data_IF_310174641369
#
_entry.id   IF_310174641369
#
_cell.length_a   1.000
_cell.length_b   1.000
_cell.length_c   1.000
_cell.angle_alpha   90.00
_cell.angle_beta   90.00
_cell.angle_gamma   90.00
#
_symmetry.space_group_name_H-M   'P 1'
#
loop_
_entity.id
_entity.type
_entity.pdbx_description
1 polymer ?
#
# COMPACT_ATOMS: atom_id res chain seq x y z
N UNK A 1 -0.03 -35.07 6.89
CA UNK A 1 -1.00 -34.46 7.50
C UNK A 1 -0.99 -32.53 7.27
N UNK A 2 -2.11 -32.26 7.02
CA UNK A 2 -2.63 -30.87 6.94
C UNK A 2 -2.29 -30.21 8.39
N UNK A 3 -0.89 -29.54 8.66
CA UNK A 3 -0.96 -28.68 9.96
C UNK A 3 -2.07 -27.41 10.21
N UNK A 4 -2.19 -27.08 11.10
CA UNK A 4 -3.14 -26.19 11.67
C UNK A 4 -2.69 -24.99 11.02
N UNK A 5 -1.22 -24.57 10.54
CA UNK A 5 -0.81 -23.49 10.05
C UNK A 5 -1.11 -23.32 8.62
N UNK A 6 -1.38 -24.79 7.93
CA UNK A 6 -1.54 -24.48 6.67
C UNK A 6 -3.06 -24.37 6.51
N UNK A 7 -3.99 -25.07 7.25
CA UNK A 7 -5.33 -24.52 7.36
C UNK A 7 -5.38 -22.86 7.78
N UNK A 8 -5.07 -22.53 8.83
CA UNK A 8 -5.08 -20.93 8.75
C UNK A 8 -4.65 -20.39 7.54
N UNK A 9 -3.35 -20.99 6.96
CA UNK A 9 -3.41 -19.96 5.69
C UNK A 9 -4.61 -20.27 4.24
N UNK A 10 -4.84 -21.18 4.51
CA UNK A 10 -6.11 -21.19 3.37
C UNK A 10 -6.99 -20.82 3.76
N UNK A 11 -7.59 -20.40 5.13
CA UNK A 11 -9.01 -19.46 5.45
C UNK A 11 -8.49 -18.14 5.13
N UNK A 12 -6.91 -17.27 6.01
CA UNK A 12 -6.85 -15.90 5.45
C UNK A 12 -6.58 -15.76 4.29
N UNK A 13 -5.91 -16.67 3.64
CA UNK A 13 -5.71 -16.93 2.05
C UNK A 13 -7.74 -16.61 1.39
N UNK A 14 -8.30 -17.18 1.65
CA UNK A 14 -9.88 -17.10 0.95
C UNK A 14 -10.11 -15.86 1.35
N UNK A 15 -10.21 -15.50 2.75
CA UNK A 15 -10.96 -14.20 3.12
C UNK A 15 -10.27 -13.06 2.50
N UNK A 16 -8.71 -12.76 2.52
CA UNK A 16 -8.45 -12.00 1.57
C UNK A 16 -8.14 -11.74 0.13
N UNK A 17 -8.61 -12.70 -0.42
CA UNK A 17 -8.18 -12.85 -2.14
C UNK A 17 -10.04 -12.47 -2.03
N UNK A 18 -11.06 -12.66 -1.69
CA UNK A 18 -12.19 -12.40 -2.08
C UNK A 18 -12.98 -11.46 -1.23
N UNK A 19 -12.83 -11.23 -0.03
CA UNK A 19 -13.55 -9.87 0.50
C UNK A 19 -12.21 -8.95 1.44
N UNK A 20 -11.18 -8.83 0.74
CA UNK A 20 -9.70 -8.07 1.33
C UNK A 20 -10.19 -6.96 0.99
N UNK A 21 -10.67 -6.12 0.04
CA UNK A 21 -11.12 -4.81 0.22
C UNK A 21 -11.81 -4.14 1.41
N UNK A 22 -12.89 -5.12 1.44
CA UNK A 22 -13.94 -4.77 2.59
C UNK A 22 -13.15 -5.20 4.07
N UNK A 23 -12.61 -5.71 4.25
CA UNK A 23 -11.94 -5.93 5.26
C UNK A 23 -10.86 -4.96 5.75
N UNK A 24 -9.90 -4.79 4.61
CA UNK A 24 -8.86 -3.66 4.78
C UNK A 24 -9.72 -2.07 5.10
N UNK A 25 -10.72 -1.97 4.50
CA UNK A 25 -11.77 -0.57 4.87
C UNK A 25 -12.00 -0.63 5.63
N UNK A 26 -13.41 -1.69 6.71
CA UNK A 26 -13.38 -1.72 7.77
C UNK A 26 -12.01 -1.54 8.88
N UNK A 27 -11.04 -2.34 8.70
CA UNK A 27 -10.03 -2.50 9.58
C UNK A 27 -9.37 -0.78 9.57
N UNK A 28 -9.51 -0.19 8.90
CA UNK A 28 -9.07 1.54 8.84
C UNK A 28 -8.78 2.24 9.36
N UNK A 29 -10.43 2.64 10.00
CA UNK A 29 -10.27 3.12 10.98
C UNK A 29 -9.98 2.51 12.30
N UNK A 30 -9.90 1.20 12.83
CA UNK A 30 -9.36 0.62 14.16
C UNK A 30 -7.58 0.41 14.30
N UNK A 31 -7.25 0.83 12.83
CA UNK A 31 -6.08 1.12 13.02
C UNK A 31 -5.40 1.93 13.75
N UNK A 32 -6.47 3.35 12.49
CA UNK A 32 -6.07 4.78 12.89
C UNK A 32 -6.18 4.94 14.59
N UNK A 33 -7.10 4.65 14.91
CA UNK A 33 -7.56 4.83 16.29
C UNK A 33 -6.38 3.82 17.17
N UNK A 34 -5.82 3.01 16.61
CA UNK A 34 -4.97 2.30 17.85
C UNK A 34 -3.44 3.64 17.72
N UNK A 35 -3.07 3.86 16.42
CA UNK A 35 -1.95 4.55 16.34
C UNK A 35 -2.31 5.95 16.68
N UNK A 36 -3.10 6.73 16.64
CA UNK A 36 -3.60 7.72 17.11
C UNK A 36 -3.59 7.73 18.56
N UNK A 37 -4.20 6.91 19.09
CA UNK A 37 -4.36 6.68 20.97
C UNK A 37 -2.41 6.68 21.12
N UNK A 38 -1.87 5.75 20.68
CA UNK A 38 -0.25 4.97 21.02
C UNK A 38 0.40 7.03 20.75
N UNK A 39 0.42 7.40 19.74
CA UNK A 39 0.56 8.84 19.34
C UNK A 39 0.28 10.04 20.37
N UNK A 40 -1.04 9.69 20.76
CA UNK A 40 -1.73 10.59 22.32
C UNK A 40 -0.85 9.97 23.97
N UNK A 41 -0.66 9.02 23.39
CA UNK A 41 0.16 8.18 24.68
C UNK A 41 1.48 8.91 24.92
N UNK A 42 2.38 9.01 23.58
CA UNK A 42 3.89 9.59 23.75
C UNK A 42 3.38 11.06 23.90
N UNK A 43 2.89 11.82 22.99
CA UNK A 43 3.01 13.08 22.76
C UNK A 43 2.31 13.79 24.57
N UNK A 44 1.55 13.14 25.39
CA UNK A 44 0.89 13.58 26.41
C UNK A 44 1.65 14.10 27.55
N UNK A 45 3.05 13.63 27.65
CA UNK A 45 3.78 14.08 28.93
C UNK A 45 4.59 15.75 28.34
N UNK A 46 4.77 15.88 27.25
CA UNK A 46 5.09 16.85 26.65
C UNK A 46 3.48 18.11 26.35
N UNK A 47 3.18 17.80 25.89
CA UNK A 47 1.49 18.68 25.74
C UNK A 47 1.24 19.11 27.28
N UNK A 48 0.96 18.03 28.31
CA UNK A 48 0.05 18.53 29.33
C UNK A 48 0.82 18.33 30.59
N UNK A 49 2.03 18.01 30.30
CA UNK A 49 3.11 18.05 31.27
C UNK A 49 3.36 16.72 32.24
N UNK A 50 3.92 16.10 33.11
CA UNK A 50 4.42 14.82 33.33
C UNK A 50 3.59 14.51 34.57
N UNK A 51 3.06 15.78 35.66
CA UNK A 51 2.32 15.38 36.48
C UNK A 51 0.86 14.76 35.97
N UNK A 52 0.11 15.50 35.03
CA UNK A 52 -0.81 15.59 34.52
C UNK A 52 -1.03 13.70 33.68
N UNK A 53 0.33 13.62 33.10
CA UNK A 53 0.58 12.44 32.03
C UNK A 53 0.48 10.98 32.91
N UNK A 54 0.76 11.19 34.57
CA UNK A 54 1.13 10.46 35.90
C UNK A 54 -0.51 9.91 36.07
N UNK A 55 -1.47 10.51 35.85
CA UNK A 55 -2.83 10.48 35.85
C UNK A 55 -3.47 9.50 35.22
N UNK A 56 -3.48 8.34 35.68
CA UNK A 56 -3.87 7.09 34.78
C UNK A 56 -5.35 7.57 34.47
N UNK A 57 -6.45 7.94 34.99
CA UNK A 57 -7.65 8.47 34.22
C UNK A 57 -7.55 9.63 33.20
N UNK A 58 -6.64 10.84 33.36
CA UNK A 58 -6.50 11.64 32.20
C UNK A 58 -5.62 10.65 31.17
N UNK A 59 -5.14 10.01 31.07
CA UNK A 59 -3.98 9.36 30.27
C UNK A 59 -5.21 8.40 29.36
N UNK A 60 -5.76 7.73 30.18
CA UNK A 60 -6.84 7.02 29.37
C UNK A 60 -8.04 7.54 28.88
N UNK A 61 -8.50 8.73 29.02
CA UNK A 61 -9.25 9.53 28.47
C UNK A 61 -8.81 9.81 27.13
N UNK A 62 -7.31 11.24 27.28
CA UNK A 62 -6.85 11.42 26.35
C UNK A 62 -6.01 10.01 25.18
N UNK A 63 -5.97 9.23 25.84
CA UNK A 63 -6.05 8.21 24.70
C UNK A 63 -7.17 7.94 23.82
N UNK A 64 -8.29 7.40 24.18
CA UNK A 64 -9.64 7.46 23.69
C UNK A 64 -9.81 8.74 22.93
N UNK A 65 -9.48 9.67 23.39
CA UNK A 65 -10.03 11.29 22.34
C UNK A 65 -9.16 10.92 21.18
N UNK A 66 -7.65 11.01 21.64
CA UNK A 66 -6.92 11.26 20.30
C UNK A 66 -6.97 9.94 19.22
N UNK A 67 -7.36 8.80 19.50
CA UNK A 67 -7.53 7.64 18.92
C UNK A 67 -9.15 8.06 17.97
N UNK A 68 -9.91 8.53 18.98
CA UNK A 68 -11.33 8.68 18.18
C UNK A 68 -10.61 9.60 16.87
N UNK A 69 -10.37 10.87 17.30
CA UNK A 69 -10.20 11.77 16.43
C UNK A 69 -9.88 11.21 15.41
N UNK A 70 -8.70 10.39 15.58
CA UNK A 70 -7.32 9.21 14.31
C UNK A 70 -7.99 8.84 13.91
N UNK A 71 -9.07 7.89 14.35
CA UNK A 71 -9.87 7.03 13.94
C UNK A 71 -11.16 7.98 12.47
N UNK A 72 -11.34 8.94 12.64
CA UNK A 72 -12.73 10.20 12.48
C UNK A 72 -11.89 10.44 10.89
N UNK A 73 -10.79 11.11 11.24
CA UNK A 73 -9.53 11.63 9.87
C UNK A 73 -9.02 10.69 8.86
N UNK A 74 -9.07 9.24 9.50
CA UNK A 74 -8.27 8.31 9.09
C UNK A 74 -8.58 7.83 7.25
N UNK A 75 -9.90 8.41 6.96
CA UNK A 75 -10.33 8.44 5.58
C UNK A 75 -9.78 9.40 4.46
N UNK A 76 -9.85 10.87 5.23
CA UNK A 76 -9.54 11.99 4.77
C UNK A 76 -7.95 12.02 4.63
N UNK A 77 -6.91 11.30 5.54
CA UNK A 77 -5.41 11.43 5.71
C UNK A 77 -4.83 10.10 4.85
N UNK A 78 -5.96 8.96 4.44
CA UNK A 78 -5.61 8.25 3.74
C UNK A 78 -5.42 8.71 2.31
N UNK A 79 -6.33 9.85 1.34
CA UNK A 79 -6.35 10.33 0.48
C UNK A 79 -5.16 11.11 0.54
N UNK A 80 -5.09 11.72 1.47
CA UNK A 80 -3.72 12.71 1.85
C UNK A 80 -2.98 11.80 1.16
N UNK A 81 -2.63 11.05 1.83
CA UNK A 81 -1.19 9.73 1.79
C UNK A 81 -1.19 9.37 0.64
N UNK A 82 -2.36 8.41 0.12
CA UNK A 82 -1.99 8.10 -1.51
C UNK A 82 -1.32 9.20 -2.32
N UNK A 83 -2.47 10.47 -1.97
CA UNK A 83 -2.06 11.61 -3.01
C UNK A 83 -0.35 11.93 -2.73
N UNK A 84 0.19 12.46 -1.80
CA UNK A 84 1.42 12.52 -1.72
C UNK A 84 2.28 11.85 -2.27
N UNK A 85 1.90 10.27 -2.00
CA UNK A 85 3.42 9.21 -2.15
C UNK A 85 2.95 9.13 -4.23
N UNK A 86 1.86 9.10 -4.48
CA UNK A 86 1.37 9.15 -6.07
C UNK A 86 2.43 10.34 -6.77
N UNK A 87 2.33 11.61 -6.05
CA UNK A 87 2.80 12.83 -6.28
C UNK A 87 4.38 12.70 -6.13
N UNK A 88 4.51 12.48 -5.06
CA UNK A 88 6.82 12.03 -5.01
C UNK A 88 7.05 11.63 -6.22
N UNK A 89 6.57 9.97 -6.14
CA UNK A 89 6.92 9.49 -7.40
C UNK A 89 6.64 9.96 -8.49
N UNK A 90 5.66 10.58 -9.18
CA UNK A 90 5.54 11.23 -10.33
C UNK A 90 6.96 12.26 -10.59
N UNK A 91 6.55 12.96 -9.43
CA UNK A 91 8.03 13.89 -9.21
C UNK A 91 9.48 13.37 -9.64
N UNK A 92 9.62 12.65 -9.09
CA UNK A 92 10.79 11.55 -9.68
C UNK A 92 11.13 11.27 -10.80
N UNK A 93 9.85 10.65 -11.69
CA UNK A 93 9.67 10.31 -12.62
C UNK A 93 9.71 11.70 -13.68
N UNK A 94 8.98 12.87 -13.12
CA UNK A 94 8.79 14.30 -13.96
C UNK A 94 10.95 14.64 -14.01
N UNK A 95 11.59 14.44 -13.05
CA UNK A 95 12.51 14.81 -13.63
C UNK A 95 13.64 14.53 -14.00
N UNK A 96 13.57 12.54 -14.06
CA UNK A 96 14.22 11.87 -14.82
C UNK A 96 13.91 12.33 -16.09
N UNK A 97 12.06 12.25 -16.92
CA UNK A 97 11.85 12.48 -17.65
C UNK A 97 12.64 13.78 -18.38
N UNK A 98 12.60 14.90 -17.25
CA UNK A 98 13.31 16.60 -18.02
C UNK A 98 14.65 16.25 -18.16
N UNK A 99 15.35 15.51 -17.11
CA UNK A 99 16.70 14.96 -17.65
C UNK A 99 17.05 14.64 -18.81
N UNK A 100 16.69 13.16 -19.17
CA UNK A 100 16.70 12.94 -20.59
C UNK A 100 16.23 13.55 -21.95
N UNK A 101 14.95 14.62 -21.78
CA UNK A 101 14.85 15.72 -22.54
C UNK A 101 15.83 17.03 -23.06
N UNK A 102 16.56 17.54 -21.91
CA UNK A 102 17.54 18.16 -21.90
C UNK A 102 18.92 17.48 -22.68
N UNK A 103 19.10 16.23 -22.46
CA UNK A 103 20.37 15.27 -22.77
C UNK A 103 19.96 15.35 -24.49
N UNK A 104 18.91 15.08 -25.05
CA UNK A 104 18.42 15.26 -26.99
C UNK A 104 17.77 14.20 -27.24
N UNK A 105 17.41 13.07 -25.46
CA UNK A 105 16.37 12.02 -25.59
C UNK A 105 16.97 10.84 -25.11
N UNK A 106 16.11 9.87 -25.32
CA UNK A 106 16.22 8.76 -24.99
C UNK A 106 17.15 7.77 -25.87
N UNK A 107 18.00 8.64 -27.07
CA UNK A 107 18.81 7.73 -27.70
C UNK A 107 20.27 8.34 -28.26
N UNK A 108 20.26 9.12 -26.73
CA UNK A 108 21.39 10.14 -26.19
C UNK A 108 22.45 9.12 -25.68
N UNK A 109 23.97 8.65 -26.18
CA UNK A 109 25.06 8.34 -25.08
C UNK A 109 25.34 8.73 -23.86
N UNK A 110 24.81 10.44 -23.54
CA UNK A 110 24.88 10.86 -22.36
C UNK A 110 23.72 10.69 -21.54
N UNK A 111 22.78 10.21 -21.93
CA UNK A 111 21.28 9.75 -21.46
C UNK A 111 21.59 9.00 -20.02
N UNK A 112 22.25 8.02 -19.97
CA UNK A 112 22.45 6.91 -19.05
C UNK A 112 23.59 7.66 -18.25
N UNK A 113 24.73 7.99 -18.44
CA UNK A 113 25.39 8.83 -17.75
C UNK A 113 24.91 9.77 -16.91
N UNK A 114 23.58 10.67 -17.09
CA UNK A 114 23.08 11.26 -16.76
C UNK A 114 22.44 11.04 -15.46
N UNK A 115 21.85 9.94 -15.83
CA UNK A 115 21.07 9.16 -14.71
C UNK A 115 21.63 8.34 -14.04
N UNK A 116 22.81 8.19 -13.94
CA UNK A 116 23.71 7.80 -13.27
C UNK A 116 24.44 8.88 -11.87
N UNK A 117 24.39 9.78 -12.54
CA UNK A 117 24.58 11.51 -11.89
C UNK A 117 23.54 11.57 -11.28
N UNK A 118 22.37 11.52 -11.19
CA UNK A 118 21.21 11.87 -10.73
C UNK A 118 21.63 11.52 -9.10
N UNK A 119 21.44 12.74 -8.05
CA UNK A 119 21.88 12.89 -7.00
C UNK A 119 20.39 12.43 -6.45
N UNK A 120 20.54 11.39 -5.00
CA UNK A 120 19.25 11.53 -4.59
C UNK A 120 19.08 12.42 -3.55
N UNK A 121 18.27 12.93 -2.91
CA UNK A 121 16.41 13.09 -3.65
C UNK A 121 16.97 14.23 -5.15
N UNK A 122 16.59 13.88 -6.40
CA UNK A 122 16.90 14.66 -7.85
C UNK A 122 16.10 15.74 -7.60
N UNK A 123 17.26 17.20 -7.43
CA UNK A 123 16.60 18.42 -7.62
C UNK A 123 16.64 18.51 -8.82
N UNK A 124 15.72 19.38 -9.44
CA UNK A 124 15.59 19.97 -10.47
C UNK A 124 16.90 20.89 -11.01
N UNK A 125 17.09 20.97 -11.86
CA UNK A 125 18.39 21.88 -12.90
C UNK A 125 18.12 22.79 -13.47
N UNK A 126 16.94 22.80 -13.93
CA UNK A 126 16.28 23.22 -15.52
C UNK A 126 14.89 23.64 -15.37
N UNK A 127 14.42 25.07 -15.56
CA UNK A 127 13.17 25.31 -15.61
C UNK A 127 12.02 24.00 -16.19
N UNK A 128 12.65 23.64 -17.25
CA UNK A 128 11.76 22.21 -17.98
C UNK A 128 11.73 20.93 -16.71
N UNK A 129 12.94 21.00 -16.24
CA UNK A 129 12.66 20.02 -15.23
C UNK A 129 11.72 20.53 -14.10
N UNK A 130 11.76 21.23 -13.68
CA UNK A 130 10.96 21.52 -12.89
C UNK A 130 9.14 21.65 -12.74
N UNK A 131 8.71 22.15 -14.05
CA UNK A 131 8.12 21.91 -14.60
C UNK A 131 7.59 21.01 -15.19
N UNK A 132 8.16 19.63 -15.32
CA UNK A 132 7.58 18.13 -15.58
C UNK A 132 7.30 17.71 -14.38
N UNK A 133 8.40 17.90 -13.15
CA UNK A 133 8.31 17.48 -12.21
C UNK A 133 7.39 17.82 -11.19
N UNK A 134 6.72 19.30 -11.34
CA UNK A 134 5.21 19.63 -10.82
C UNK A 134 3.85 18.76 -11.86
N UNK A 135 4.08 19.09 -13.09
CA UNK A 135 2.88 18.63 -14.03
C UNK A 135 3.15 17.12 -13.78
N UNK A 136 4.05 16.33 -13.70
CA UNK A 136 3.70 14.84 -13.84
C UNK A 136 3.61 14.14 -12.40
N UNK A 137 4.26 15.14 -11.20
CA UNK A 137 3.68 14.55 -9.83
C UNK A 137 2.22 14.67 -9.67
N UNK A 138 1.82 15.92 -10.12
CA UNK A 138 0.53 16.48 -9.79
C UNK A 138 -0.45 15.12 -10.97
N UNK A 139 -0.17 14.71 -11.90
CA UNK A 139 -0.75 13.76 -12.73
C UNK A 139 -0.63 12.28 -11.91
N UNK A 140 0.07 12.23 -11.36
CA UNK A 140 0.22 10.67 -10.93
C UNK A 140 -0.11 10.67 -9.17
N UNK A 141 -0.67 12.07 -8.92
CA UNK A 141 -0.70 11.98 -7.03
C UNK A 141 -2.43 11.74 -8.28
N UNK A 142 -2.79 12.57 -8.71
CA UNK A 142 -4.58 11.89 -9.25
C UNK A 142 -4.90 10.80 -9.73
N UNK A 143 -3.67 10.09 -10.18
CA UNK A 143 -3.85 8.50 -10.72
C UNK A 143 -3.99 7.61 -9.51
N UNK A 144 -2.76 8.31 -8.22
CA UNK A 144 -2.90 7.19 -7.52
C UNK A 144 -4.43 7.16 -6.72
N UNK A 145 -5.04 8.13 -6.82
CA UNK A 145 -5.97 8.47 -5.56
C UNK A 145 -7.30 8.07 -6.79
N UNK A 146 -7.21 7.79 -8.01
CA UNK A 146 -7.76 7.14 -9.30
C UNK A 146 -7.98 5.78 -8.86
N UNK A 147 -6.99 5.27 -9.36
CA UNK A 147 -6.42 3.72 -9.15
C UNK A 147 -6.42 3.45 -7.77
N UNK A 148 -6.77 3.88 -6.63
CA UNK A 148 -5.97 3.52 -5.23
C UNK A 148 -6.87 2.40 -4.92
N UNK A 149 -8.13 2.02 -5.11
CA UNK A 149 -9.30 0.76 -5.21
C UNK A 149 -8.71 -0.48 -5.69
N UNK A 150 -8.37 -0.03 -6.96
CA UNK A 150 -8.30 -1.31 -7.93
C UNK A 150 -6.70 -1.74 -7.11
N UNK A 151 -5.60 -0.92 -6.69
CA UNK A 151 -4.33 -1.16 -6.03
C UNK A 151 -4.36 -2.14 -4.95
N UNK A 152 -5.80 -1.57 -4.25
CA UNK A 152 -6.04 -2.40 -2.94
C UNK A 152 -6.67 -3.64 -3.11
N UNK A 153 -7.46 -4.00 -3.98
CA UNK A 153 -8.06 -4.81 -4.65
C UNK A 153 -7.69 -5.85 -5.20
N UNK A 154 -6.73 -5.68 -6.00
CA UNK A 154 -5.61 -6.38 -6.38
C UNK A 154 -4.37 -6.57 -5.64
N UNK A 155 -3.44 -5.92 -4.84
CA UNK A 155 -2.87 -6.31 -3.91
C UNK A 155 -3.71 -7.48 -2.99
N UNK A 156 -4.38 -6.83 -2.11
CA UNK A 156 -5.31 -8.26 -1.41
C UNK A 156 -5.42 -9.07 -1.78
N UNK A 157 -6.33 -9.35 -3.04
CA UNK A 157 -6.48 -10.31 -3.80
C UNK A 157 -5.23 -11.36 -4.54
N UNK A 158 -4.20 -10.75 -4.80
CA UNK A 158 -2.80 -11.67 -4.96
C UNK A 158 -2.06 -11.97 -3.69
N UNK A 159 -2.41 -11.25 -2.58
CA UNK A 159 -1.38 -11.69 -1.41
C UNK A 159 -2.23 -12.62 -1.24
N UNK A 160 -3.68 -12.92 -1.26
CA UNK A 160 -4.22 -13.95 -0.37
C UNK A 160 -4.75 -15.17 -1.45
N UNK A 161 -4.28 -14.85 -2.63
CA UNK A 161 -3.88 -15.95 -3.72
C UNK A 161 -2.62 -16.63 -3.29
N UNK A 162 -1.79 -16.05 -2.97
CA UNK A 162 -0.05 -16.33 -2.35
C UNK A 162 -0.32 -17.24 -1.18
N UNK A 163 -1.05 -17.14 -0.15
CA UNK A 163 -1.82 -17.67 0.99
C UNK A 163 -2.37 -18.91 0.40
N UNK A 164 -3.78 -18.83 -0.16
CA UNK A 164 -4.08 -20.41 -0.30
C UNK A 164 -3.32 -21.11 -1.20
N UNK A 165 -2.39 -20.37 -2.35
CA UNK A 165 -1.50 -21.55 -2.97
C UNK A 165 -0.63 -22.06 -2.03
N UNK A 166 -0.09 -21.45 -1.39
CA UNK A 166 0.77 -21.85 -0.46
C UNK A 166 0.09 -22.86 0.82
N UNK A 167 -0.71 -22.77 1.60
CA UNK A 167 -1.79 -23.27 2.34
C UNK A 167 -2.25 -25.32 1.52
N UNK A 168 -2.82 -24.59 0.25
CA UNK A 168 -3.39 -25.66 -0.47
C UNK A 168 -1.72 -26.63 -0.93
N UNK A 169 -1.08 -26.71 -1.94
CA UNK A 169 0.04 -26.89 -1.86
C UNK A 169 1.23 -27.05 -1.42
N UNK A 170 1.47 -26.48 0.01
CA UNK A 170 2.29 -26.79 0.65
C UNK A 170 2.88 -27.77 1.27
N UNK A 171 1.92 -28.62 1.68
CA UNK A 171 1.67 -29.92 2.30
C UNK A 171 2.60 -30.78 1.33
N UNK A 172 1.99 -30.81 0.02
CA UNK A 172 2.22 -31.39 -1.18
C UNK A 172 3.71 -31.29 -1.56
N UNK A 173 4.40 -30.06 -0.95
CA UNK A 173 5.68 -30.25 -1.72
C UNK A 173 6.86 -30.33 -0.74
N UNK A 174 6.43 -31.12 0.75
CA UNK A 174 7.36 -31.76 1.30
C UNK A 174 7.65 -32.85 1.47
N UNK A 175 7.11 -33.55 0.26
CA UNK A 175 7.27 -35.05 0.03
C UNK A 175 8.15 -35.44 -1.03
N UNK A 176 8.71 -34.18 -2.12
CA UNK A 176 9.46 -34.09 -3.10
C UNK A 176 10.39 -32.94 -3.27
N UNK A 177 11.20 -33.08 -3.53
CA UNK A 177 12.47 -31.88 -4.55
C UNK A 177 11.49 -31.15 -5.71
N UNK A 178 11.29 -30.00 -5.06
CA UNK A 178 10.31 -29.05 -6.09
C UNK A 178 10.66 -29.39 -7.91
N UNK A 179 10.11 -29.70 -8.32
CA UNK A 179 10.34 -29.68 -9.71
C UNK A 179 9.77 -28.46 -10.48
N UNK A 180 10.61 -27.79 -11.16
CA UNK A 180 10.20 -26.92 -12.05
C UNK A 180 8.84 -26.42 -12.72
N UNK A 181 8.02 -27.40 -13.44
CA UNK A 181 6.81 -27.53 -13.26
C UNK A 181 5.71 -27.75 -11.91
N UNK A 182 6.32 -28.00 -11.22
CA UNK A 182 5.45 -27.61 -10.20
C UNK A 182 5.37 -25.81 -9.78
N UNK A 183 6.82 -25.61 -9.69
CA UNK A 183 6.49 -24.03 -9.45
C UNK A 183 5.77 -23.49 -10.40
N UNK A 184 5.73 -23.71 -11.50
CA UNK A 184 5.02 -22.86 -12.50
C UNK A 184 3.77 -23.14 -12.71
N UNK A 185 2.98 -24.61 -11.96
CA UNK A 185 1.86 -24.59 -12.04
C UNK A 185 1.07 -23.73 -10.24
N UNK A 186 1.48 -23.78 -9.57
CA UNK A 186 1.70 -22.64 -8.59
C UNK A 186 1.90 -21.24 -8.83
N UNK A 187 2.77 -20.96 -10.07
CA UNK A 187 2.50 -19.73 -10.25
C UNK A 187 1.06 -19.48 -10.88
N UNK A 188 1.14 -19.99 -11.85
CA UNK A 188 -0.39 -20.04 -12.93
C UNK A 188 -1.60 -20.28 -11.62
N UNK A 189 -1.44 -20.85 -11.13
CA UNK A 189 -2.76 -20.72 -9.85
C UNK A 189 -3.03 -19.48 -9.66
N UNK A 190 -1.76 -18.81 -8.63
CA UNK A 190 -1.17 -17.83 -8.13
C UNK A 190 -2.03 -16.43 -8.88
N UNK A 191 -1.54 -16.54 -10.08
CA UNK A 191 -2.13 -15.51 -11.19
C UNK A 191 -3.53 -15.72 -11.38
N UNK A 192 -4.06 -16.99 -11.51
CA UNK A 192 -5.24 -17.33 -12.02
C UNK A 192 -6.36 -16.57 -10.82
N UNK A 193 -6.33 -17.29 -9.65
CA UNK A 193 -6.86 -16.80 -8.49
C UNK A 193 -6.75 -15.34 -8.29
N UNK A 194 -5.74 -14.93 -8.15
CA UNK A 194 -5.23 -13.38 -8.10
C UNK A 194 -5.92 -12.36 -8.88
N UNK A 195 -6.34 -12.54 -10.19
CA UNK A 195 -6.92 -11.93 -11.07
C UNK A 195 -8.91 -12.56 -11.19
N UNK A 196 -9.10 -13.71 -10.54
CA UNK A 196 -10.14 -13.53 -10.20
C UNK A 196 -11.25 -12.85 -9.01
N UNK A 197 -10.21 -12.73 -8.00
CA UNK A 197 -10.03 -11.98 -6.58
C UNK A 197 -10.28 -10.48 -6.63
N UNK A 198 -9.39 -9.92 -7.67
CA UNK A 198 -9.42 -8.64 -8.05
C UNK A 198 -10.59 -8.48 -8.85
N UNK A 199 -11.47 -8.70 -9.91
CA UNK A 199 -12.33 -9.01 -10.48
C UNK A 199 -13.92 -9.28 -9.83
N UNK A 200 -13.91 -9.93 -8.92
CA UNK A 200 -14.58 -10.12 -7.77
C UNK A 200 -14.73 -9.19 -6.66
N UNK A 201 -14.21 -8.69 -6.31
CA UNK A 201 -13.94 -7.67 -5.19
C UNK A 201 -14.07 -6.18 -6.01
N UNK A 202 -13.52 -6.03 -7.22
CA UNK A 202 -14.64 -4.83 -8.45
C UNK A 202 -15.94 -4.65 -8.35
N UNK A 203 -16.59 -6.19 -8.95
CA UNK A 203 -17.64 -6.18 -9.06
C UNK A 203 -18.29 -5.96 -7.78
N UNK A 204 -18.08 -6.59 -7.15
CA UNK A 204 -18.86 -6.15 -5.59
C UNK A 204 -18.94 -4.42 -4.97
N UNK A 205 -17.85 -3.77 -5.25
CA UNK A 205 -17.97 -2.78 -5.21
C UNK A 205 -19.06 -1.29 -6.07
N UNK A 206 -19.14 -2.21 -7.38
CA UNK A 206 -19.58 -1.48 -8.50
C UNK A 206 -21.51 -1.94 -8.27
N UNK A 207 -22.02 -2.70 -7.12
CA UNK A 207 -22.91 -3.42 -7.03
C UNK A 207 -23.77 -2.44 -5.67
N UNK A 208 -22.75 -2.18 -4.68
CA UNK A 208 -22.93 -1.27 -3.52
C UNK A 208 -22.75 0.17 -3.90
N UNK A 209 -24.03 0.99 -4.37
CA UNK A 209 -24.14 2.43 -4.23
C UNK A 209 -23.66 3.17 -3.27
N UNK A 210 -23.62 2.71 -1.86
CA UNK A 210 -23.72 2.99 -0.37
C UNK A 210 -22.10 3.12 -0.35
N UNK A 211 -21.01 3.16 -1.29
CA UNK A 211 -19.94 3.34 -0.89
C UNK A 211 -19.04 4.82 -1.43
#
# INVERSE_FOLDING_TARGET
MVSVQDAILVIVGIIATFAGYSVFRDMMPLWAFILGGWLTYILLPTLAGPERASNLIITIVAVLIGGAIAALLSRILYFVIVFISGAALGMLIGVVLGAIIDVGGFGSTHAISRLMTLSFPPIPQTGLQFILMVIVGLLMGALAVAFQQFMICASSAFVGAAALVSGLLGPINHIGAVNVSQGATMMVAWLILGMIGTFLQLRVLDTDPTV
#
